data_IF_658225600232
#
_entry.id   IF_658225600232
#
_cell.length_a   1.000
_cell.length_b   1.000
_cell.length_c   1.000
_cell.angle_alpha   90.00
_cell.angle_beta   90.00
_cell.angle_gamma   90.00
#
_symmetry.space_group_name_H-M   'P 1'
#
loop_
_entity.id
_entity.type
_entity.pdbx_description
1 polymer ?
#
# COMPACT_ATOMS: atom_id res chain seq x y z
N UNK A 1 -27.03 11.66 -15.48
CA UNK A 1 -25.63 11.32 -15.46
C UNK A 1 -25.07 10.93 -17.05
N UNK A 2 -24.72 11.86 -17.85
CA UNK A 2 -24.45 11.61 -19.28
C UNK A 2 -23.66 10.60 -19.94
N UNK A 3 -24.09 9.19 -20.68
CA UNK A 3 -23.24 8.65 -21.25
C UNK A 3 -22.99 9.57 -22.78
N UNK A 4 -21.52 9.48 -22.69
CA UNK A 4 -20.40 9.75 -23.30
C UNK A 4 -19.55 8.98 -24.37
N UNK A 5 -19.06 9.84 -25.86
CA UNK A 5 -17.88 8.84 -26.42
C UNK A 5 -16.60 9.22 -25.73
N UNK A 6 -15.78 8.24 -26.33
CA UNK A 6 -14.32 7.96 -25.08
C UNK A 6 -13.74 9.51 -25.17
N UNK A 7 -13.41 9.94 -26.47
CA UNK A 7 -12.83 11.75 -26.78
C UNK A 7 -13.28 12.46 -26.21
N UNK A 8 -14.95 12.52 -26.18
CA UNK A 8 -15.38 13.85 -25.83
C UNK A 8 -15.60 13.17 -24.22
N UNK A 9 -15.05 12.34 -23.75
CA UNK A 9 -15.07 12.19 -22.31
C UNK A 9 -13.66 12.91 -21.61
N UNK A 10 -12.65 12.53 -22.01
CA UNK A 10 -11.17 12.99 -22.33
C UNK A 10 -10.99 14.42 -22.46
N UNK A 11 -11.73 15.12 -23.36
CA UNK A 11 -11.83 16.69 -23.47
C UNK A 11 -12.43 17.37 -22.45
N UNK A 12 -13.71 16.66 -21.67
CA UNK A 12 -14.42 16.91 -21.18
C UNK A 12 -13.47 16.66 -19.56
N UNK A 13 -12.89 15.80 -19.38
CA UNK A 13 -12.44 15.60 -18.12
C UNK A 13 -10.98 16.58 -18.21
N UNK A 14 -10.48 17.29 -19.69
CA UNK A 14 -9.03 18.40 -19.26
C UNK A 14 -10.11 19.33 -18.86
N UNK A 15 -10.65 19.80 -19.73
CA UNK A 15 -11.55 20.93 -19.29
C UNK A 15 -12.04 21.18 -17.69
N UNK A 16 -12.41 19.74 -17.22
CA UNK A 16 -12.25 20.17 -15.64
C UNK A 16 -11.50 19.85 -14.50
N UNK A 17 -10.88 19.20 -15.17
CA UNK A 17 -8.95 19.15 -14.29
C UNK A 17 -8.67 20.54 -14.12
N UNK A 18 -8.64 21.26 -15.74
CA UNK A 18 -8.02 22.52 -15.79
C UNK A 18 -8.99 24.17 -15.05
N UNK A 19 -10.35 23.84 -15.08
CA UNK A 19 -11.50 24.75 -14.09
C UNK A 19 -11.39 24.61 -12.57
N UNK A 20 -11.46 23.24 -12.34
CA UNK A 20 -10.68 22.62 -10.61
C UNK A 20 -9.18 22.83 -10.12
N UNK A 21 -8.12 23.49 -10.64
CA UNK A 21 -6.62 23.51 -10.46
C UNK A 21 -6.48 24.61 -8.69
N UNK A 22 -7.47 25.43 -9.07
CA UNK A 22 -7.37 26.07 -7.37
C UNK A 22 -8.43 25.71 -6.20
N UNK A 23 -9.45 25.14 -6.67
CA UNK A 23 -10.14 24.70 -5.29
C UNK A 23 -11.67 23.99 -6.43
N UNK A 24 -11.53 22.31 -5.52
CA UNK A 24 -12.67 21.24 -6.16
C UNK A 24 -12.17 19.90 -5.74
N UNK A 25 -12.93 19.21 -6.15
CA UNK A 25 -12.39 17.93 -5.69
C UNK A 25 -13.79 16.86 -7.30
N UNK A 26 -12.69 16.22 -8.05
CA UNK A 26 -12.98 15.39 -9.13
C UNK A 26 -12.99 14.15 -8.35
N UNK A 27 -14.30 13.41 -8.51
CA UNK A 27 -14.34 12.17 -8.21
C UNK A 27 -14.57 11.17 -9.45
N UNK A 28 -13.45 10.55 -9.84
CA UNK A 28 -13.44 9.33 -10.44
C UNK A 28 -13.84 8.35 -10.10
N UNK A 29 -14.74 7.15 -10.55
CA UNK A 29 -14.80 5.63 -10.35
C UNK A 29 -14.86 5.10 -11.47
N UNK A 30 -14.40 3.88 -11.19
CA UNK A 30 -14.17 2.39 -12.22
C UNK A 30 -15.10 1.46 -11.75
N UNK A 31 -15.91 0.81 -12.76
CA UNK A 31 -16.86 -0.01 -11.53
C UNK A 31 -17.04 -1.43 -13.23
N UNK A 32 -16.35 -2.35 -12.65
CA UNK A 32 -17.05 -3.39 -13.74
C UNK A 32 -18.88 -3.18 -14.02
N UNK A 33 -18.95 -2.96 -15.37
CA UNK A 33 -20.38 -3.25 -15.90
C UNK A 33 -20.81 -4.71 -15.97
N UNK A 34 -21.60 -5.02 -15.41
CA UNK A 34 -22.02 -6.62 -15.59
C UNK A 34 -23.37 -6.85 -15.94
N UNK A 35 -24.03 -5.47 -16.19
CA UNK A 35 -25.57 -5.90 -16.91
C UNK A 35 -25.82 -4.50 -17.88
N UNK A 36 -26.61 -5.37 -19.43
CA UNK A 36 -26.35 -3.56 -20.39
C UNK A 36 -28.21 -3.88 -20.27
N UNK A 37 -28.78 -3.33 -19.33
CA UNK A 37 -30.07 -2.40 -19.48
C UNK A 37 -30.93 -3.15 -18.59
N UNK A 38 -30.88 -3.27 -17.61
CA UNK A 38 -32.07 -3.63 -16.41
C UNK A 38 -31.76 -3.00 -15.11
N UNK A 39 -32.33 -3.16 -13.97
CA UNK A 39 -31.67 -3.24 -12.41
C UNK A 39 -31.80 -4.39 -11.77
N UNK A 40 -30.52 -5.24 -12.19
CA UNK A 40 -30.56 -6.43 -12.27
C UNK A 40 -30.15 -6.50 -10.61
N UNK A 41 -30.52 -6.86 -9.55
CA UNK A 41 -30.92 -7.03 -8.22
C UNK A 41 -28.77 -7.66 -8.22
N UNK A 42 -27.65 -7.24 -7.69
CA UNK A 42 -26.51 -7.08 -7.67
C UNK A 42 -26.54 -8.60 -6.75
N UNK A 43 -26.35 -10.19 -7.41
CA UNK A 43 -26.81 -11.40 -7.01
C UNK A 43 -24.86 -11.42 -7.35
N UNK A 44 -24.65 -10.83 -5.73
CA UNK A 44 -23.15 -11.12 -5.78
C UNK A 44 -22.78 -12.75 -6.04
N UNK A 45 -22.76 -13.42 -7.21
CA UNK A 45 -22.12 -14.67 -6.79
C UNK A 45 -20.35 -14.52 -7.32
N UNK A 46 -20.05 -14.18 -6.18
CA UNK A 46 -18.37 -14.57 -6.15
C UNK A 46 -18.78 -16.15 -5.35
N UNK A 47 -18.92 -17.29 -6.28
CA UNK A 47 -18.56 -18.28 -5.59
C UNK A 47 -17.24 -18.38 -5.82
N UNK A 48 -16.80 -18.81 -4.73
CA UNK A 48 -15.23 -18.95 -3.91
C UNK A 48 -14.43 -19.57 -4.86
N UNK A 49 -13.57 -19.39 -6.09
CA UNK A 49 -12.42 -20.64 -6.49
C UNK A 49 -12.59 -20.53 -8.09
N UNK A 50 -13.76 -20.08 -8.77
CA UNK A 50 -13.53 -20.09 -10.02
C UNK A 50 -13.23 -18.76 -10.53
N UNK A 51 -12.22 -18.87 -11.58
CA UNK A 51 -11.57 -18.01 -12.17
C UNK A 51 -12.67 -17.74 -13.09
N UNK A 52 -13.14 -16.28 -13.31
CA UNK A 52 -14.11 -15.88 -14.07
C UNK A 52 -13.40 -15.69 -15.62
N UNK A 53 -13.63 -16.23 -16.95
CA UNK A 53 -12.69 -16.66 -17.80
C UNK A 53 -13.69 -15.53 -18.82
N UNK A 54 -14.98 -14.33 -18.17
CA UNK A 54 -15.75 -13.47 -18.95
C UNK A 54 -14.61 -12.05 -19.05
N UNK A 55 -14.99 -11.70 -19.91
CA UNK A 55 -14.65 -10.35 -20.53
C UNK A 55 -15.85 -9.31 -19.71
N UNK A 56 -15.59 -8.27 -19.39
CA UNK A 56 -16.43 -7.41 -18.93
C UNK A 56 -15.79 -5.78 -19.38
N UNK A 57 -17.21 -4.84 -19.37
CA UNK A 57 -17.12 -3.41 -19.56
C UNK A 57 -17.20 -2.85 -18.52
N UNK A 58 -15.46 -1.78 -18.78
CA UNK A 58 -15.55 -0.92 -17.56
C UNK A 58 -16.58 0.11 -17.53
N UNK A 59 -17.19 0.35 -16.52
CA UNK A 59 -17.85 1.93 -16.50
C UNK A 59 -17.13 2.74 -15.94
N UNK A 60 -16.73 3.95 -16.65
CA UNK A 60 -15.49 4.80 -15.89
C UNK A 60 -16.57 5.92 -15.34
N UNK A 61 -16.72 6.84 -14.76
CA UNK A 61 -17.55 7.99 -14.40
C UNK A 61 -17.24 8.76 -13.39
N UNK A 62 -17.50 10.24 -13.90
CA UNK A 62 -16.97 11.37 -13.55
C UNK A 62 -17.95 12.71 -13.02
N UNK A 63 -17.35 12.95 -11.82
CA UNK A 63 -18.57 13.93 -11.06
C UNK A 63 -17.59 14.62 -10.33
N UNK A 64 -18.14 16.18 -10.18
CA UNK A 64 -17.49 17.17 -9.16
C UNK A 64 -18.59 17.79 -8.35
N UNK A 65 -19.48 16.41 -8.18
CA UNK A 65 -20.63 16.81 -6.93
C UNK A 65 -21.42 17.97 -7.48
N UNK A 66 -21.26 18.37 -8.51
CA UNK A 66 -22.12 19.68 -9.03
C UNK A 66 -22.61 19.23 -10.19
N UNK A 67 -22.85 19.88 -11.24
CA UNK A 67 -23.46 19.31 -12.72
C UNK A 67 -22.57 18.64 -13.57
N UNK A 68 -21.59 18.61 -13.56
CA UNK A 68 -20.40 17.91 -14.24
C UNK A 68 -20.51 16.82 -13.84
N UNK A 69 -21.31 15.88 -14.75
CA UNK A 69 -21.46 14.28 -14.14
C UNK A 69 -21.62 13.20 -15.66
N UNK A 70 -20.87 12.79 -16.16
CA UNK A 70 -20.64 12.24 -17.08
C UNK A 70 -19.58 10.65 -17.32
N UNK A 71 -20.04 9.71 -18.42
CA UNK A 71 -19.71 8.54 -18.03
C UNK A 71 -19.53 7.86 -19.31
N UNK A 72 -18.37 7.11 -19.76
CA UNK A 72 -17.77 6.15 -20.99
C UNK A 72 -17.89 4.59 -20.36
N UNK A 73 -18.62 4.15 -21.43
CA UNK A 73 -17.99 2.03 -21.01
C UNK A 73 -16.81 2.27 -22.12
N UNK A 74 -15.90 1.35 -21.80
CA UNK A 74 -14.68 0.92 -22.27
C UNK A 74 -15.00 -0.14 -22.12
N UNK A 75 -14.88 -0.85 -23.80
CA UNK A 75 -14.57 -2.63 -24.01
C UNK A 75 -13.22 -2.93 -23.74
N UNK A 76 -13.45 -4.23 -22.95
CA UNK A 76 -12.20 -4.89 -22.96
C UNK A 76 -10.98 -4.83 -24.33
N UNK A 77 -12.04 -4.83 -25.68
CA UNK A 77 -10.98 -4.85 -26.55
C UNK A 77 -10.09 -2.81 -27.05
N UNK A 78 -10.67 -2.44 -26.38
CA UNK A 78 -10.88 -0.77 -26.61
C UNK A 78 -9.58 -0.52 -25.19
N UNK A 79 -9.16 -1.06 -24.08
CA UNK A 79 -8.78 -0.90 -22.80
C UNK A 79 -7.70 -0.23 -22.67
N UNK A 80 -6.76 -0.99 -23.72
CA UNK A 80 -4.84 -0.38 -23.72
C UNK A 80 -5.15 0.79 -24.23
N UNK A 81 -5.95 0.91 -25.69
CA UNK A 81 -5.83 2.38 -26.10
C UNK A 81 -6.55 3.53 -24.98
N UNK A 82 -7.55 3.13 -24.65
CA UNK A 82 -8.52 4.42 -23.62
C UNK A 82 -7.40 4.56 -22.29
N UNK A 83 -6.77 3.56 -21.74
CA UNK A 83 -5.98 3.44 -20.36
C UNK A 83 -4.67 4.38 -20.92
N UNK A 84 -4.05 4.02 -22.25
CA UNK A 84 -2.79 5.49 -22.77
C UNK A 84 -2.73 6.53 -22.45
N UNK A 85 -4.00 7.10 -22.87
CA UNK A 85 -4.29 8.21 -23.52
C UNK A 85 -5.34 8.86 -21.94
N UNK A 86 -5.76 8.14 -21.65
CA UNK A 86 -6.13 8.30 -19.88
C UNK A 86 -5.28 8.99 -18.97
N UNK A 87 -4.34 7.39 -18.93
CA UNK A 87 -3.22 7.35 -18.00
C UNK A 87 -2.23 8.69 -18.38
N UNK A 88 -1.86 9.11 -19.20
CA UNK A 88 -0.98 10.22 -20.09
C UNK A 88 -1.61 11.81 -19.33
N UNK A 89 -2.86 11.96 -19.48
CA UNK A 89 -3.49 12.80 -19.00
C UNK A 89 -4.04 13.10 -17.28
N UNK A 90 -4.22 11.85 -17.16
CA UNK A 90 -4.37 12.02 -15.33
C UNK A 90 -2.46 12.41 -14.88
N UNK A 91 -1.08 11.86 -15.43
CA UNK A 91 -0.27 11.79 -15.28
C UNK A 91 0.26 13.53 -15.33
N UNK A 92 -0.48 14.29 -16.38
CA UNK A 92 -0.44 15.37 -16.87
C UNK A 92 -1.26 16.44 -15.87
N UNK A 93 -2.07 16.48 -15.49
CA UNK A 93 -3.36 17.12 -14.72
C UNK A 93 -2.40 17.41 -13.09
N UNK A 94 -2.49 15.91 -12.96
CA UNK A 94 -2.30 15.55 -10.57
C UNK A 94 -0.69 15.91 -10.80
N UNK A 95 0.33 16.85 -11.42
CA UNK A 95 1.01 17.41 -11.18
C UNK A 95 1.45 18.70 -9.68
N UNK A 96 0.03 19.01 -8.74
CA UNK A 96 0.63 19.95 -8.20
C UNK A 96 0.61 18.66 -6.60
N UNK A 97 0.95 17.52 -6.56
CA UNK A 97 0.91 16.75 -5.71
C UNK A 97 2.59 17.16 -4.49
N UNK A 98 2.62 16.98 -3.79
CA UNK A 98 3.63 17.13 -2.71
C UNK A 98 4.81 16.21 -3.09
N UNK A 99 6.02 16.72 -3.27
CA UNK A 99 6.99 15.43 -4.32
C UNK A 99 7.53 14.73 -2.72
N UNK A 100 7.87 13.28 -3.31
CA UNK A 100 7.97 12.48 -2.35
C UNK A 100 9.44 12.29 -1.90
N UNK A 101 9.32 12.56 -0.71
CA UNK A 101 10.64 12.52 0.51
C UNK A 101 10.84 11.57 0.16
N UNK A 102 12.23 11.17 -0.81
CA UNK A 102 12.86 9.74 -0.82
C UNK A 102 13.65 9.74 0.40
N UNK A 103 14.56 10.55 0.72
CA UNK A 103 15.40 11.12 1.91
C UNK A 103 14.75 10.65 3.10
N UNK A 104 13.62 11.22 3.66
CA UNK A 104 12.75 10.49 4.93
C UNK A 104 12.26 9.52 5.17
N UNK A 105 11.66 8.80 3.75
CA UNK A 105 11.69 6.97 3.33
C UNK A 105 12.82 6.02 4.06
N UNK A 106 13.70 6.80 3.28
CA UNK A 106 14.82 5.88 3.14
C UNK A 106 15.42 5.71 4.76
N UNK A 107 15.53 7.51 5.20
CA UNK A 107 16.24 7.29 6.89
C UNK A 107 15.28 6.43 7.62
N UNK A 108 13.67 6.67 7.65
CA UNK A 108 12.98 5.32 8.34
C UNK A 108 13.35 3.64 7.65
N UNK A 109 13.33 3.27 6.77
CA UNK A 109 13.74 2.32 6.47
C UNK A 109 14.95 1.76 6.42
N UNK A 110 16.11 2.91 7.14
CA UNK A 110 17.30 2.27 7.91
C UNK A 110 17.34 2.38 8.56
N UNK A 111 16.18 3.14 9.73
CA UNK A 111 16.32 2.96 10.84
C UNK A 111 15.63 1.48 11.26
N UNK A 112 14.52 1.62 11.07
CA UNK A 112 14.18 0.35 11.25
C UNK A 112 14.78 -1.05 10.90
N UNK A 113 15.61 -0.95 9.80
CA UNK A 113 16.45 -2.09 9.43
C UNK A 113 17.70 -2.08 10.94
N UNK A 114 18.39 -1.09 11.30
CA UNK A 114 18.71 -1.07 12.37
C UNK A 114 18.37 -0.89 13.76
N UNK A 115 17.23 -1.11 13.54
CA UNK A 115 16.46 -1.26 15.14
C UNK A 115 16.63 -3.32 14.97
N UNK A 116 15.89 -3.30 13.76
CA UNK A 116 15.93 -4.96 13.59
C UNK A 116 17.25 -5.56 13.80
N UNK A 117 18.66 -5.27 13.61
CA UNK A 117 19.58 -5.63 13.09
C UNK A 117 20.14 -5.52 15.05
N UNK A 118 19.41 -4.41 15.46
CA UNK A 118 19.86 -4.83 17.33
C UNK A 118 19.70 -5.19 17.94
N UNK A 119 18.22 -5.97 16.99
CA UNK A 119 17.25 -6.74 18.10
C UNK A 119 17.72 -8.43 17.79
N UNK A 120 18.32 -8.58 16.39
CA UNK A 120 19.21 -9.59 15.83
C UNK A 120 20.40 -10.03 16.16
N UNK A 121 21.21 -9.13 16.19
CA UNK A 121 22.75 -8.60 16.16
C UNK A 121 22.79 -9.56 18.32
N UNK A 122 23.91 -10.97 18.45
CA UNK A 122 24.40 -11.47 19.15
C UNK A 122 25.07 -10.10 20.10
N UNK A 123 25.02 -9.85 21.09
CA UNK A 123 25.83 -9.15 21.62
C UNK A 123 27.01 -9.75 22.71
N UNK A 124 28.07 -9.70 21.83
CA UNK A 124 29.13 -9.94 22.32
C UNK A 124 29.88 -10.03 23.63
N UNK A 125 29.81 -11.13 24.36
CA UNK A 125 29.77 -10.69 25.48
C UNK A 125 31.96 -11.34 25.39
N UNK A 126 32.67 -9.99 25.31
CA UNK A 126 33.89 -10.20 25.77
C UNK A 126 34.32 -10.18 27.04
N UNK A 127 33.52 -11.18 28.17
CA UNK A 127 34.34 -11.36 29.30
C UNK A 127 33.70 -12.53 28.98
N UNK A 128 35.27 -13.51 28.95
CA UNK A 128 35.96 -14.90 29.03
C UNK A 128 36.79 -14.82 30.70
N UNK A 129 36.71 -16.27 31.39
CA UNK A 129 36.53 -16.22 32.60
C UNK A 129 37.95 -15.42 33.57
N UNK A 130 38.65 -14.89 32.76
CA UNK A 130 39.91 -14.66 33.20
C UNK A 130 40.01 -12.80 32.81
N UNK A 131 39.11 -12.07 33.02
CA UNK A 131 38.79 -10.46 32.91
C UNK A 131 38.66 -9.89 34.18
N UNK A 132 39.92 -8.81 34.34
CA UNK A 132 39.39 -8.33 35.48
C UNK A 132 38.11 -6.96 36.01
N UNK A 133 37.56 -7.95 35.37
CA UNK A 133 36.20 -7.31 35.91
C UNK A 133 36.11 -7.36 37.40
N UNK A 134 36.29 -6.26 38.64
CA UNK A 134 36.36 -6.64 40.45
C UNK A 134 34.70 -7.24 40.17
N UNK A 135 34.97 -8.15 41.46
CA UNK A 135 33.86 -8.77 42.40
C UNK A 135 33.01 -7.79 42.64
N UNK A 136 33.34 -6.49 43.17
CA UNK A 136 32.57 -5.42 43.31
C UNK A 136 32.86 -4.21 42.76
N UNK A 137 32.41 -3.29 43.12
CA UNK A 137 32.36 -1.70 42.51
C UNK A 137 31.74 -1.51 40.90
N UNK A 138 32.14 -0.94 40.31
CA UNK A 138 31.59 0.07 39.01
C UNK A 138 31.88 -1.35 37.99
N UNK A 139 32.89 -2.05 37.77
CA UNK A 139 32.74 -3.77 36.78
C UNK A 139 31.89 -4.42 37.01
N UNK A 140 31.44 -4.84 38.24
CA UNK A 140 30.98 -5.80 38.85
C UNK A 140 28.79 -4.87 37.93
N UNK A 141 28.69 -3.81 38.07
CA UNK A 141 27.73 -3.16 37.87
C UNK A 141 27.39 -3.11 36.17
N UNK A 142 28.92 -2.59 35.53
CA UNK A 142 28.76 -2.87 33.87
C UNK A 142 29.00 -4.44 33.98
N UNK A 143 28.89 -5.34 34.24
CA UNK A 143 28.77 -6.49 33.68
C UNK A 143 27.33 -7.45 33.99
N UNK A 144 26.59 -6.97 35.17
CA UNK A 144 25.29 -7.58 35.38
C UNK A 144 24.55 -6.42 34.41
N UNK A 145 24.32 -5.05 33.94
CA UNK A 145 23.89 -4.65 32.70
C UNK A 145 23.89 -5.46 31.86
N UNK A 146 25.25 -5.82 30.95
CA UNK A 146 25.34 -6.56 30.19
C UNK A 146 24.97 -8.26 30.12
N UNK A 147 24.94 -8.88 31.09
CA UNK A 147 24.16 -9.87 31.32
C UNK A 147 22.19 -9.79 31.06
N UNK A 148 22.24 -8.64 31.47
CA UNK A 148 20.57 -8.24 32.18
C UNK A 148 20.23 -7.91 30.26
N UNK A 149 20.74 -7.16 29.57
CA UNK A 149 20.84 -7.24 27.86
C UNK A 149 20.73 -7.70 27.61
N UNK A 150 21.49 -9.12 27.10
CA UNK A 150 21.76 -10.63 26.83
C UNK A 150 20.14 -11.13 26.81
N UNK A 151 19.89 -11.14 28.77
CA UNK A 151 18.89 -12.24 28.70
C UNK A 151 17.42 -11.53 28.14
N UNK A 152 17.05 -10.00 27.80
CA UNK A 152 16.23 -9.54 27.27
C UNK A 152 16.56 -9.70 26.18
N UNK A 153 17.43 -9.94 25.36
CA UNK A 153 17.38 -9.62 23.83
C UNK A 153 17.08 -11.25 23.59
N UNK A 154 17.37 -12.27 24.32
CA UNK A 154 16.94 -13.77 23.77
C UNK A 154 15.63 -14.18 24.16
N UNK A 155 15.21 -13.05 25.24
CA UNK A 155 13.68 -13.18 25.52
C UNK A 155 12.58 -12.43 24.39
N UNK A 156 13.45 -11.05 23.69
CA UNK A 156 13.14 -10.56 22.06
C UNK A 156 12.98 -11.39 20.79
N UNK A 157 13.76 -12.44 20.86
CA UNK A 157 14.32 -13.42 19.98
C UNK A 157 13.40 -14.43 19.92
N UNK A 158 13.37 -15.06 21.09
CA UNK A 158 12.58 -15.69 21.36
C UNK A 158 10.89 -16.01 20.72
N UNK A 159 10.20 -14.41 21.46
CA UNK A 159 8.85 -14.04 21.50
C UNK A 159 8.27 -13.46 19.48
N UNK A 160 10.00 -13.08 19.26
CA UNK A 160 9.89 -12.68 17.47
C UNK A 160 9.51 -14.05 16.83
N UNK A 161 10.10 -15.42 17.08
CA UNK A 161 10.42 -16.66 16.46
C UNK A 161 8.85 -17.28 16.92
N UNK A 162 8.57 -17.18 17.87
CA UNK A 162 7.12 -17.55 17.97
C UNK A 162 5.81 -16.79 17.45
N UNK A 163 5.92 -15.68 17.15
CA UNK A 163 5.41 -14.84 16.08
C UNK A 163 4.93 -15.04 15.13
N UNK A 164 6.71 -15.57 14.57
CA UNK A 164 6.53 -16.35 13.37
C UNK A 164 6.29 -17.20 12.76
N UNK A 165 6.40 -18.16 13.91
CA UNK A 165 5.66 -19.98 13.78
C UNK A 165 4.11 -19.26 13.65
N UNK A 166 4.01 -18.79 14.83
CA UNK A 166 2.43 -18.58 14.46
C UNK A 166 1.79 -17.87 13.46
N UNK A 167 2.25 -17.06 12.58
CA UNK A 167 2.01 -16.25 11.64
C UNK A 167 2.16 -17.73 10.68
N UNK A 168 3.15 -18.12 10.44
CA UNK A 168 3.02 -19.37 9.47
C UNK A 168 2.19 -20.28 9.37
N UNK A 169 1.75 -20.69 10.56
CA UNK A 169 0.41 -21.76 10.95
C UNK A 169 -0.40 -20.86 10.37
N UNK A 170 -0.84 -20.00 10.44
CA UNK A 170 -2.48 -19.06 9.94
C UNK A 170 -2.05 -19.11 8.89
N UNK A 171 -1.13 -19.34 8.03
CA UNK A 171 -0.97 -19.11 6.25
C UNK A 171 -1.50 -20.75 6.02
N UNK A 172 -0.69 -21.55 6.28
CA UNK A 172 -1.34 -23.20 6.39
C UNK A 172 -2.91 -23.61 6.46
N UNK A 173 -3.58 -22.70 7.62
CA UNK A 173 -4.57 -22.58 7.99
C UNK A 173 -5.65 -22.27 6.80
N UNK A 174 -5.55 -21.62 5.82
CA UNK A 174 -5.67 -21.00 4.87
C UNK A 174 -5.46 -21.40 3.30
#
# INVERSE_FOLDING_TARGET
MQLVDHDTFLKKLTDLFESTKDHGSIWLTHKRLTHDGQDAAMKHEDEAGKVDSNEYTCLVRVTDGKKNRFSTKVEPSELLKFQTYYGALLKQSMTTLRKRDKKREKSHAEEAAKRKKKMTEPVKLESGPNTKSGKRGPGRRQRQRKIHALLKQQESQKKFEEREKEAAKRKEEY
#
